data_IF_145850818333
#
_entry.id   IF_145850818333
#
_cell.length_a   1.000
_cell.length_b   1.000
_cell.length_c   1.000
_cell.angle_alpha   90.00
_cell.angle_beta   90.00
_cell.angle_gamma   90.00
#
_symmetry.space_group_name_H-M   'P 1'
#
loop_
_entity.id
_entity.type
_entity.pdbx_description
1 polymer ?
#
# COMPACT_ATOMS: atom_id res chain seq x y z
N UNK A 1 12.87 4.69 22.07
CA UNK A 1 13.81 4.08 23.16
C UNK A 1 13.27 5.15 24.50
N UNK A 2 12.78 5.44 25.09
CA UNK A 2 12.51 6.35 26.45
C UNK A 2 12.98 6.33 27.85
N UNK A 3 13.15 6.99 28.86
CA UNK A 3 13.05 6.42 29.69
C UNK A 3 12.07 6.98 31.20
N UNK A 4 11.59 6.36 31.95
CA UNK A 4 10.42 5.95 32.88
C UNK A 4 10.98 6.80 34.42
N UNK A 5 10.76 8.49 34.50
CA UNK A 5 11.26 9.00 35.91
C UNK A 5 10.13 9.41 36.93
N UNK A 6 11.03 8.62 37.78
CA UNK A 6 9.50 8.82 38.88
C UNK A 6 10.29 9.55 39.83
N UNK A 7 9.37 10.62 40.55
CA UNK A 7 9.52 11.33 41.70
C UNK A 7 8.99 11.11 42.93
N UNK A 8 9.48 11.22 44.26
CA UNK A 8 8.92 10.42 45.39
C UNK A 8 7.85 11.33 45.43
N UNK A 9 7.71 12.73 45.18
CA UNK A 9 7.04 14.08 45.19
C UNK A 9 6.80 14.32 46.80
N UNK A 10 5.75 15.08 47.25
CA UNK A 10 5.60 15.99 48.27
C UNK A 10 5.95 15.28 49.82
N UNK A 11 6.00 13.97 49.50
CA UNK A 11 6.47 12.75 50.99
C UNK A 11 7.73 12.67 51.44
N UNK A 12 8.35 13.29 50.57
CA UNK A 12 10.25 12.64 51.07
C UNK A 12 10.00 11.66 51.44
N UNK A 13 9.11 10.60 51.11
CA UNK A 13 9.61 9.14 51.26
C UNK A 13 10.08 8.65 50.46
N UNK A 14 11.64 7.93 50.61
CA UNK A 14 12.52 7.40 49.87
C UNK A 14 11.42 5.76 48.89
N UNK A 15 11.69 6.15 47.43
CA UNK A 15 10.86 4.88 46.97
C UNK A 15 11.82 3.30 47.76
N UNK A 16 10.73 2.35 48.19
CA UNK A 16 11.51 1.35 48.52
C UNK A 16 11.85 -0.03 47.40
N UNK A 17 12.90 -0.69 48.09
CA UNK A 17 13.16 -1.44 47.42
C UNK A 17 12.03 -2.39 46.09
N UNK A 18 11.32 -2.65 46.85
CA UNK A 18 9.85 -3.28 46.37
C UNK A 18 8.75 -2.14 45.50
N UNK A 19 8.67 -1.34 45.59
CA UNK A 19 8.76 -0.16 44.74
C UNK A 19 8.67 -0.12 43.24
N UNK A 20 10.27 0.36 43.73
CA UNK A 20 11.19 0.29 42.39
C UNK A 20 11.10 -1.13 41.71
N UNK A 21 11.30 -2.72 42.41
CA UNK A 21 10.99 -3.36 41.18
C UNK A 21 9.78 -3.44 40.81
N UNK A 22 9.02 -3.01 41.66
CA UNK A 22 7.21 -2.89 41.11
C UNK A 22 7.61 -1.57 39.17
N UNK A 23 7.92 -0.46 39.78
CA UNK A 23 8.30 0.59 38.77
C UNK A 23 8.63 0.10 37.46
N UNK A 24 9.54 -1.20 37.63
CA UNK A 24 10.69 -1.13 36.83
C UNK A 24 9.72 -2.68 35.32
N UNK A 25 8.83 -3.18 36.34
CA UNK A 25 7.99 -4.17 35.68
C UNK A 25 6.70 -3.05 34.66
N UNK A 26 6.27 -1.91 35.58
CA UNK A 26 5.42 -1.14 34.86
C UNK A 26 6.22 -0.14 33.92
N UNK A 27 7.62 0.29 33.54
CA UNK A 27 7.97 0.58 32.78
C UNK A 27 8.71 -0.02 31.60
N UNK A 28 8.51 -1.56 31.72
CA UNK A 28 8.89 -2.73 30.80
C UNK A 28 7.82 -2.91 30.21
N UNK A 29 6.21 -2.75 30.98
CA UNK A 29 4.78 -2.94 30.08
C UNK A 29 4.93 -2.11 29.30
N UNK A 30 5.15 -0.24 29.98
CA UNK A 30 4.71 0.82 28.90
C UNK A 30 5.63 0.43 27.82
N UNK A 31 6.79 -0.11 27.76
CA UNK A 31 7.93 0.81 26.49
C UNK A 31 7.79 -1.31 25.56
N UNK A 32 7.00 -2.03 25.81
CA UNK A 32 5.99 -3.07 25.55
C UNK A 32 4.94 -2.34 24.34
N UNK A 33 4.39 -2.06 24.90
CA UNK A 33 3.13 -1.20 24.52
C UNK A 33 3.29 0.13 23.75
N UNK A 34 4.25 1.13 23.92
CA UNK A 34 4.79 1.70 22.75
C UNK A 34 5.31 1.56 22.03
N UNK A 35 6.08 0.49 21.60
CA UNK A 35 6.58 0.06 20.75
C UNK A 35 6.28 -1.21 19.96
N UNK A 36 5.00 -1.41 20.35
CA UNK A 36 3.61 -2.57 19.64
C UNK A 36 2.83 -1.02 18.64
N UNK A 37 2.73 0.35 19.64
CA UNK A 37 1.97 1.17 18.72
C UNK A 37 2.53 1.91 17.69
N UNK A 38 3.88 1.64 17.78
CA UNK A 38 4.71 2.07 17.19
C UNK A 38 4.73 1.36 15.51
N UNK A 39 4.97 0.06 16.13
CA UNK A 39 4.65 -1.15 15.00
C UNK A 39 3.20 -1.23 14.18
N UNK A 40 2.47 -0.56 14.86
CA UNK A 40 1.21 -0.43 14.22
C UNK A 40 0.93 0.57 13.40
N UNK A 41 1.66 1.99 13.72
CA UNK A 41 1.65 3.21 13.16
C UNK A 41 2.39 2.59 11.72
N UNK A 42 3.62 2.29 11.63
CA UNK A 42 4.39 2.06 10.62
C UNK A 42 3.95 0.84 9.53
N UNK A 43 2.77 0.07 10.77
CA UNK A 43 1.77 -1.21 9.18
C UNK A 43 0.78 -0.17 8.75
N UNK A 44 0.34 0.88 9.16
CA UNK A 44 -0.44 1.59 8.95
C UNK A 44 -0.03 2.53 7.34
N UNK A 45 0.93 2.92 7.84
CA UNK A 45 1.61 3.72 6.57
C UNK A 45 2.33 3.20 5.48
N UNK A 46 2.62 1.71 5.65
CA UNK A 46 2.92 0.68 4.61
C UNK A 46 1.72 0.27 3.92
N UNK A 47 0.63 -0.20 4.28
CA UNK A 47 -0.26 0.09 3.74
C UNK A 47 -0.95 1.06 2.93
N UNK A 48 -0.84 2.25 3.56
CA UNK A 48 -1.73 3.66 3.00
C UNK A 48 -0.51 3.64 1.55
N UNK A 49 0.70 3.25 1.84
CA UNK A 49 1.55 3.29 0.46
C UNK A 49 1.39 2.67 -0.04
N UNK A 50 1.08 1.09 0.02
CA UNK A 50 1.08 -0.04 -0.73
C UNK A 50 -0.68 0.22 -1.71
N UNK A 51 -1.42 0.69 -1.16
CA UNK A 51 -2.77 1.30 -2.05
C UNK A 51 -2.52 2.26 -2.63
N UNK A 52 -1.65 3.66 -2.39
CA UNK A 52 -1.17 4.61 -3.59
C UNK A 52 -0.86 3.84 -4.83
N UNK A 53 0.07 3.23 -4.48
CA UNK A 53 1.12 2.81 -5.69
C UNK A 53 0.30 1.77 -6.45
N UNK A 54 -0.52 1.21 -5.81
CA UNK A 54 -1.70 -0.40 -6.52
C UNK A 54 -2.66 0.67 -7.57
N UNK A 55 -3.01 1.87 -7.07
CA UNK A 55 -3.65 2.73 -7.77
C UNK A 55 -2.98 3.28 -8.95
N UNK A 56 -2.06 4.28 -8.53
CA UNK A 56 -1.23 4.90 -9.56
C UNK A 56 -0.51 3.55 -10.94
N UNK A 57 -0.42 2.16 -9.92
CA UNK A 57 0.07 1.06 -10.84
C UNK A 57 -1.41 0.96 -12.17
N UNK A 58 -2.82 0.48 -11.48
CA UNK A 58 -3.48 0.74 -12.46
C UNK A 58 -4.01 1.68 -13.50
N UNK A 59 -4.11 3.01 -12.57
CA UNK A 59 -3.86 4.21 -13.84
C UNK A 59 -2.94 3.98 -14.78
N UNK A 60 -1.76 4.21 -14.47
CA UNK A 60 -0.95 3.65 -15.76
C UNK A 60 -1.24 2.73 -16.58
N UNK A 61 -1.30 0.74 -16.28
CA UNK A 61 -2.05 -0.06 -17.00
C UNK A 61 -2.78 0.65 -18.00
N UNK A 62 -3.93 1.28 -17.07
CA UNK A 62 -4.93 1.64 -17.81
C UNK A 62 -5.27 2.70 -19.10
N UNK A 63 -4.04 3.67 -18.68
CA UNK A 63 -3.63 4.72 -20.39
C UNK A 63 -3.04 3.85 -20.82
N UNK A 64 -2.27 3.05 -21.11
CA UNK A 64 -1.39 2.60 -21.60
C UNK A 64 -2.29 1.32 -22.77
N UNK A 65 -2.96 0.70 -21.85
CA UNK A 65 -3.89 -0.46 -22.47
C UNK A 65 -5.14 0.59 -23.41
N UNK A 66 -5.53 1.75 -23.08
CA UNK A 66 -6.23 3.20 -23.70
C UNK A 66 -5.55 3.03 -25.20
N UNK A 67 -4.45 3.22 -24.67
CA UNK A 67 -3.43 4.53 -25.53
C UNK A 67 -3.50 2.98 -27.35
N UNK A 68 -2.58 1.76 -26.48
CA UNK A 68 -2.68 0.80 -27.90
C UNK A 68 -3.58 0.21 -28.25
N UNK A 69 -4.99 0.27 -27.59
CA UNK A 69 -6.29 -0.11 -27.98
C UNK A 69 -6.89 1.30 -29.41
N UNK A 70 -7.00 2.41 -28.86
CA UNK A 70 -7.02 3.39 -30.09
C UNK A 70 -6.06 3.46 -31.08
N UNK A 71 -4.72 3.18 -30.59
CA UNK A 71 -3.71 2.93 -32.19
C UNK A 71 -4.34 1.73 -33.05
N UNK A 72 -4.31 0.66 -32.35
CA UNK A 72 -4.75 -0.63 -32.93
C UNK A 72 -5.75 -0.21 -33.95
N UNK A 73 -7.02 -0.13 -33.39
CA UNK A 73 -7.98 0.12 -34.19
C UNK A 73 -7.97 1.05 -35.15
N UNK A 74 -7.41 2.83 -35.07
CA UNK A 74 -6.84 3.53 -36.07
C UNK A 74 -6.24 2.78 -37.30
N UNK A 75 -4.90 1.89 -37.00
CA UNK A 75 -3.99 1.16 -38.21
C UNK A 75 -4.90 0.33 -38.58
N UNK A 76 -6.24 -0.88 -37.78
CA UNK A 76 -7.28 -1.47 -38.49
C UNK A 76 -7.58 -1.19 -39.92
N UNK A 77 -8.54 0.58 -39.22
CA UNK A 77 -9.10 1.03 -39.89
C UNK A 77 -8.46 1.92 -40.98
N UNK A 78 -6.85 2.63 -41.32
CA UNK A 78 -6.60 2.89 -42.24
C UNK A 78 -5.71 1.02 -43.30
N UNK A 79 -5.05 0.48 -42.85
CA UNK A 79 -4.23 0.10 -43.38
C UNK A 79 -5.14 -1.15 -44.11
N UNK A 80 -6.56 -1.17 -44.21
CA UNK A 80 -7.36 -1.51 -44.77
C UNK A 80 -6.96 -2.94 -46.13
N UNK A 81 -7.10 -4.20 -45.67
CA UNK A 81 -6.79 -5.77 -46.17
C UNK A 81 -5.28 -5.99 -46.09
N UNK A 82 -4.43 -5.29 -45.69
CA UNK A 82 -3.07 -5.51 -45.41
C UNK A 82 -2.89 -6.71 -44.08
N UNK A 83 -1.86 -7.19 -43.73
CA UNK A 83 -1.37 -8.23 -42.92
C UNK A 83 -1.01 -6.93 -41.91
N UNK A 84 -0.37 -5.90 -41.79
CA UNK A 84 -0.86 -5.07 -40.63
C UNK A 84 -2.01 -4.68 -40.35
N UNK A 85 -3.10 -4.90 -40.83
CA UNK A 85 -4.87 -4.45 -40.37
C UNK A 85 -5.04 -5.74 -39.56
N UNK A 86 -4.32 -6.93 -40.38
CA UNK A 86 -4.73 -8.52 -39.73
C UNK A 86 -4.21 -8.12 -38.40
N UNK A 87 -2.47 -7.54 -38.07
CA UNK A 87 -1.76 -7.70 -37.09
C UNK A 87 -2.29 -6.49 -36.18
N UNK A 88 -2.87 -5.63 -36.80
CA UNK A 88 -3.30 -4.42 -35.54
C UNK A 88 -5.01 -5.10 -35.00
N UNK A 89 -5.69 -6.01 -36.12
CA UNK A 89 -6.60 -6.77 -34.87
C UNK A 89 -6.68 -7.23 -34.10
N UNK A 90 -5.31 -8.43 -33.76
CA UNK A 90 -4.84 -9.19 -33.23
C UNK A 90 -4.46 -8.83 -32.00
N UNK A 91 -4.20 -7.21 -32.15
CA UNK A 91 -3.45 -6.45 -31.09
C UNK A 91 -4.97 -5.74 -30.50
N UNK A 92 -5.73 -5.06 -31.09
CA UNK A 92 -6.60 -5.06 -30.44
C UNK A 92 -7.42 -5.79 -29.50
N UNK A 93 -7.72 -7.66 -30.05
CA UNK A 93 -8.06 -8.32 -29.41
C UNK A 93 -7.07 -8.74 -28.12
N UNK A 94 -5.66 -8.48 -28.27
CA UNK A 94 -5.26 -8.67 -26.92
C UNK A 94 -5.30 -7.74 -25.94
N UNK A 95 -5.53 -6.34 -26.20
CA UNK A 95 -6.03 -4.88 -25.70
C UNK A 95 -7.02 -5.14 -24.86
N UNK A 96 -8.14 -6.00 -25.74
CA UNK A 96 -9.72 -6.47 -25.28
C UNK A 96 -9.72 -7.19 -23.68
N UNK A 97 -8.62 -8.12 -23.88
CA UNK A 97 -8.17 -9.10 -22.56
C UNK A 97 -7.65 -8.21 -21.97
N UNK A 98 -6.60 -7.68 -21.88
CA UNK A 98 -6.32 -6.64 -21.18
C UNK A 98 -6.76 -6.07 -20.35
N UNK A 99 -7.63 -5.55 -20.51
CA UNK A 99 -8.79 -4.58 -20.10
C UNK A 99 -9.90 -5.87 -19.25
N UNK A 100 -10.40 -6.47 -19.31
CA UNK A 100 -10.64 -7.36 -18.55
C UNK A 100 -9.94 -7.93 -17.09
N UNK A 101 -8.65 -8.06 -18.00
CA UNK A 101 -7.69 -8.81 -16.50
C UNK A 101 -7.99 -7.16 -15.73
N UNK A 102 -7.57 -6.42 -16.03
CA UNK A 102 -7.27 -5.01 -15.78
C UNK A 102 -8.62 -4.57 -14.73
N UNK A 103 -9.87 -4.68 -15.15
CA UNK A 103 -11.06 -4.37 -14.80
C UNK A 103 -11.15 -5.46 -13.31
N UNK A 104 -11.07 -6.98 -13.68
CA UNK A 104 -10.69 -8.00 -12.60
C UNK A 104 -9.47 -8.02 -11.45
N UNK A 105 -8.75 -7.07 -11.88
CA UNK A 105 -7.64 -6.88 -10.87
C UNK A 105 -8.12 -5.70 -10.06
N UNK A 106 -8.85 -4.61 -10.55
CA UNK A 106 -9.11 -3.08 -9.84
C UNK A 106 -10.13 -3.52 -8.50
N UNK A 107 -11.00 -4.37 -9.43
CA UNK A 107 -12.37 -5.35 -8.72
C UNK A 107 -11.77 -5.93 -7.08
N UNK A 108 -10.66 -7.00 -7.15
CA UNK A 108 -10.09 -7.41 -6.19
C UNK A 108 -9.52 -6.20 -5.32
N UNK A 109 -8.78 -5.76 -5.85
CA UNK A 109 -8.13 -3.91 -4.94
C UNK A 109 -9.01 -3.19 -4.19
N UNK A 110 -10.45 -2.92 -4.83
CA UNK A 110 -11.36 -2.32 -4.47
C UNK A 110 -10.96 -0.88 -4.55
N UNK A 111 -10.81 -1.07 -6.13
CA UNK A 111 -10.62 0.52 -7.00
C UNK A 111 -11.16 0.41 -8.01
#
# INVERSE_FOLDING_TARGET
MGVLIVDSGREEVPISAEDFEYLKVVGELIGAAAGKAELVEQLEELYRTKEAMVRETAHAFRNRITAIGILSRRIGGLAKNTDLAHEARMLYREVQKGEVHLRRFEKYMGI
#
